data_IF_050600086053
#
_entry.id   IF_050600086053
#
_cell.length_a   1.000
_cell.length_b   1.000
_cell.length_c   1.000
_cell.angle_alpha   90.00
_cell.angle_beta   90.00
_cell.angle_gamma   90.00
#
_symmetry.space_group_name_H-M   'P 1'
#
loop_
_entity.id
_entity.type
_entity.pdbx_description
1 polymer ?
#
# COMPACT_ATOMS: atom_id res chain seq x y z
N UNK A 1 18.82 11.96 22.40
CA UNK A 1 19.18 13.02 21.36
C UNK A 1 18.90 11.94 19.95
N UNK A 2 19.52 10.79 20.16
CA UNK A 2 19.14 9.60 18.79
C UNK A 2 17.81 9.69 18.44
N UNK A 3 16.91 9.50 19.25
CA UNK A 3 15.97 9.42 19.25
C UNK A 3 14.89 10.99 18.62
N UNK A 4 15.38 11.99 19.15
CA UNK A 4 14.84 13.38 18.89
C UNK A 4 15.39 13.46 17.03
N UNK A 5 16.51 13.18 17.24
CA UNK A 5 17.04 13.21 15.56
C UNK A 5 16.25 12.14 14.57
N UNK A 6 15.98 11.15 14.67
CA UNK A 6 15.17 9.95 14.62
C UNK A 6 13.46 10.60 13.99
N UNK A 7 13.25 11.10 15.20
CA UNK A 7 11.66 11.52 15.04
C UNK A 7 11.77 12.73 13.93
N UNK A 8 12.66 13.76 14.00
CA UNK A 8 12.62 15.30 13.14
C UNK A 8 12.76 14.97 11.51
N UNK A 9 13.76 14.08 11.48
CA UNK A 9 14.02 13.18 9.77
C UNK A 9 12.74 12.66 9.34
N UNK A 10 12.21 12.09 10.32
CA UNK A 10 10.79 10.65 9.93
C UNK A 10 10.12 11.87 9.49
N UNK A 11 9.54 12.93 10.74
CA UNK A 11 8.59 14.27 10.22
C UNK A 11 8.89 14.73 8.90
N UNK A 12 10.36 15.18 8.67
CA UNK A 12 11.13 16.47 7.73
C UNK A 12 10.54 15.56 6.05
N UNK A 13 10.77 14.42 6.31
CA UNK A 13 10.42 13.16 4.78
C UNK A 13 9.17 12.80 4.74
N UNK A 14 8.17 12.99 5.60
CA UNK A 14 7.38 11.90 5.86
C UNK A 14 6.11 12.66 4.61
N UNK A 15 6.32 14.26 4.68
CA UNK A 15 5.29 15.37 3.64
C UNK A 15 6.00 15.11 2.22
N UNK A 16 7.45 14.50 1.78
CA UNK A 16 7.72 14.29 0.73
C UNK A 16 7.42 12.52 0.16
N UNK A 17 7.20 11.77 1.03
CA UNK A 17 7.51 10.86 0.77
C UNK A 17 6.01 9.66 -0.32
N UNK A 18 6.59 9.04 -1.27
CA UNK A 18 5.37 9.03 -2.07
C UNK A 18 5.12 7.36 -1.65
N UNK A 19 4.40 6.90 -1.60
CA UNK A 19 3.65 5.34 -1.27
C UNK A 19 3.37 4.79 -2.51
N UNK A 20 4.27 3.87 -2.47
CA UNK A 20 3.48 2.92 -4.00
C UNK A 20 2.54 2.06 -3.19
N UNK A 21 2.07 1.45 -4.62
CA UNK A 21 0.75 0.67 -4.14
C UNK A 21 0.52 -0.32 -5.25
N UNK A 22 -0.14 -1.75 -4.80
CA UNK A 22 -0.27 -2.31 -6.09
C UNK A 22 -1.61 -2.63 -6.00
N UNK A 23 -2.80 -1.92 -5.69
CA UNK A 23 -4.21 -1.66 -6.21
C UNK A 23 -4.69 -1.79 -7.25
N UNK A 24 -3.69 -1.50 -8.46
CA UNK A 24 -4.61 -1.06 -9.76
C UNK A 24 -4.17 -2.76 -10.18
N UNK A 25 -2.84 -3.75 -9.69
CA UNK A 25 -2.72 -5.27 -10.34
C UNK A 25 -3.59 -5.69 -9.47
N UNK A 26 -3.93 -5.73 -8.53
CA UNK A 26 -5.29 -6.51 -7.32
C UNK A 26 -6.30 -6.39 -8.19
N UNK A 27 -6.76 -5.09 -8.23
CA UNK A 27 -8.04 -4.65 -8.70
C UNK A 27 -8.41 -5.52 -10.20
N UNK A 28 -7.28 -5.61 -10.98
CA UNK A 28 -7.51 -5.81 -12.18
C UNK A 28 -7.16 -7.48 -12.44
N UNK A 29 -6.74 -7.92 -11.21
CA UNK A 29 -6.83 -9.59 -11.46
C UNK A 29 -7.94 -9.99 -10.97
N UNK A 30 -9.25 -9.22 -9.91
CA UNK A 30 -10.69 -9.52 -10.18
C UNK A 30 -11.22 -9.22 -11.15
N UNK A 31 -10.87 -8.50 -11.91
CA UNK A 31 -11.27 -8.22 -13.33
C UNK A 31 -12.84 -7.23 -12.67
N UNK A 32 -11.82 -6.18 -11.45
CA UNK A 32 -13.02 -5.50 -11.28
C UNK A 32 -12.64 -3.71 -11.76
N UNK A 33 -13.80 -2.90 -11.58
CA UNK A 33 -13.85 -1.62 -12.45
C UNK A 33 -13.47 -0.80 -11.06
N UNK A 34 -12.51 0.60 -11.15
CA UNK A 34 -12.02 1.27 -10.44
C UNK A 34 -13.94 1.72 -9.08
N UNK A 35 -15.01 1.66 -10.00
CA UNK A 35 -16.28 2.35 -9.04
C UNK A 35 -16.53 0.97 -8.59
N UNK A 36 -16.40 -0.30 -8.89
CA UNK A 36 -16.45 -1.74 -8.39
C UNK A 36 -15.80 -1.54 -6.74
N UNK A 37 -14.63 -1.32 -6.99
CA UNK A 37 -13.70 -1.61 -6.05
C UNK A 37 -13.94 -0.42 -5.01
N UNK A 38 -14.53 0.50 -5.08
CA UNK A 38 -14.45 1.96 -4.53
C UNK A 38 -15.87 1.36 -3.88
N UNK A 39 -17.24 0.64 -4.12
CA UNK A 39 -18.17 0.45 -3.98
C UNK A 39 -17.91 -0.68 -2.93
N UNK A 40 -17.44 -1.36 -3.10
CA UNK A 40 -16.78 -2.53 -2.46
C UNK A 40 -16.15 -2.32 -0.77
N UNK A 41 -15.46 -1.21 -1.02
CA UNK A 41 -14.50 -0.85 0.02
C UNK A 41 -15.37 0.13 0.74
N UNK A 42 -15.97 0.67 0.06
CA UNK A 42 -17.14 1.86 0.41
C UNK A 42 -16.20 3.33 0.72
N UNK A 43 -16.07 3.78 -0.68
CA UNK A 43 -14.99 5.49 -0.24
C UNK A 43 -15.56 5.58 -2.07
N UNK A 44 -15.40 6.67 -2.12
CA UNK A 44 -15.29 7.43 -3.68
C UNK A 44 -14.62 6.82 -4.06
N UNK A 45 -14.98 6.39 -6.02
CA UNK A 45 -14.05 6.13 -7.36
C UNK A 45 -13.00 6.81 -7.29
N UNK A 46 -13.10 7.86 -7.72
CA UNK A 46 -12.07 8.95 -7.52
C UNK A 46 -10.68 8.76 -6.72
N UNK A 47 -11.10 8.23 -5.14
CA UNK A 47 -10.29 7.89 -4.57
C UNK A 47 -9.29 6.73 -4.87
N UNK A 48 -9.83 5.36 -5.52
CA UNK A 48 -9.04 4.54 -5.94
C UNK A 48 -8.38 5.31 -7.15
N UNK A 49 -8.79 5.97 -8.18
CA UNK A 49 -8.10 6.61 -8.95
C UNK A 49 -7.25 7.40 -8.71
N UNK A 50 -6.69 7.90 -7.68
CA UNK A 50 -5.66 9.05 -6.65
C UNK A 50 -4.51 8.33 -6.42
N UNK A 51 -5.58 6.90 -5.41
CA UNK A 51 -4.20 6.21 -5.00
C UNK A 51 -3.43 5.19 -5.90
N UNK A 52 -4.42 4.79 -6.98
CA UNK A 52 -3.45 3.83 -8.10
C UNK A 52 -2.52 4.59 -8.49
N UNK A 53 -2.52 6.21 -8.83
CA UNK A 53 -1.70 6.62 -9.52
C UNK A 53 -0.39 7.68 -8.55
N UNK A 54 -0.82 7.13 -7.64
CA UNK A 54 0.11 7.49 -6.14
C UNK A 54 0.55 8.75 -6.13
N UNK A 55 -1.07 9.69 -6.55
CA UNK A 55 -0.84 10.87 -6.16
C UNK A 55 -1.64 11.58 -4.82
N UNK A 56 -1.85 10.53 -3.83
CA UNK A 56 -1.99 11.33 -2.59
C UNK A 56 -1.81 9.62 -1.52
N UNK A 57 -1.16 9.75 -0.14
CA UNK A 57 -0.86 8.57 0.53
C UNK A 57 -2.36 8.72 0.97
N UNK A 58 -3.05 6.88 1.60
CA UNK A 58 -4.03 6.88 2.42
C UNK A 58 -3.65 7.12 3.69
N UNK A 59 -4.79 7.50 4.07
CA UNK A 59 -5.06 7.39 5.65
C UNK A 59 -4.86 5.83 5.99
N UNK A 60 -4.59 5.66 7.09
CA UNK A 60 -4.39 3.96 8.37
C UNK A 60 -5.69 3.25 8.06
N UNK A 61 -6.85 4.17 8.28
CA UNK A 61 -7.94 3.03 8.21
C UNK A 61 -8.29 2.45 6.82
N UNK A 62 -7.91 3.59 5.70
CA UNK A 62 -8.32 2.87 4.37
C UNK A 62 -7.50 1.95 3.85
N UNK A 63 -5.89 2.37 4.63
CA UNK A 63 -5.73 0.96 4.33
C UNK A 63 -5.78 -0.12 4.50
N UNK A 64 -5.78 -0.14 5.87
CA UNK A 64 -6.79 -1.27 6.63
C UNK A 64 -7.88 -1.76 5.73
N UNK A 65 -8.67 -1.28 5.35
CA UNK A 65 -10.21 -1.18 4.61
C UNK A 65 -9.42 -2.09 2.98
N UNK A 66 -8.39 -1.41 2.55
CA UNK A 66 -7.76 -2.42 0.95
C UNK A 66 -7.20 -3.85 1.59
N UNK A 67 -6.68 -3.72 2.67
CA UNK A 67 -6.00 -4.85 3.33
C UNK A 67 -7.05 -6.10 3.36
N UNK A 68 -7.51 -5.79 4.28
CA UNK A 68 -9.21 -6.72 4.59
C UNK A 68 -9.70 -7.12 3.49
N UNK A 69 -10.21 -5.91 2.61
CA UNK A 69 -10.94 -6.35 1.06
C UNK A 69 -9.90 -7.64 0.33
N UNK A 70 -8.82 -6.98 0.17
CA UNK A 70 -7.74 -7.71 -0.99
C UNK A 70 -7.16 -8.97 0.06
N UNK A 71 -7.12 -9.49 1.41
CA UNK A 71 -6.87 -10.45 2.02
C UNK A 71 -5.21 -10.65 2.25
N UNK A 72 -4.89 -9.34 1.99
CA UNK A 72 -3.29 -9.56 1.90
C UNK A 72 -2.96 -8.44 3.36
N UNK A 73 -1.62 -8.71 3.65
CA UNK A 73 -0.86 -7.16 4.45
C UNK A 73 -0.81 -6.15 4.12
N UNK A 74 -0.81 -5.13 4.61
CA UNK A 74 -0.71 -3.90 4.31
C UNK A 74 0.23 -4.03 3.45
N UNK A 75 1.64 -4.26 4.04
CA UNK A 75 2.83 -4.33 3.00
C UNK A 75 3.21 -4.92 2.38
N UNK A 76 2.47 -5.76 1.93
CA UNK A 76 2.24 -6.19 0.92
C UNK A 76 1.59 -5.29 -0.55
N UNK A 77 0.80 -4.88 0.11
CA UNK A 77 -0.02 -3.82 -0.92
C UNK A 77 0.37 -2.28 -1.14
N UNK A 78 0.75 -1.96 -0.19
CA UNK A 78 1.69 -0.54 0.08
C UNK A 78 3.40 -0.71 0.39
N UNK A 79 4.10 0.38 -0.16
CA UNK A 79 5.57 0.31 0.28
C UNK A 79 5.80 1.68 -0.20
N UNK A 80 6.54 2.33 1.34
CA UNK A 80 7.27 3.54 0.65
C UNK A 80 8.68 3.20 -0.25
N UNK A 81 9.03 1.95 -0.93
CA UNK A 81 9.64 1.99 -1.74
C UNK A 81 9.30 1.42 -3.05
N UNK A 82 9.46 1.50 -4.48
CA UNK A 82 9.13 1.13 -5.58
C UNK A 82 9.00 -0.35 -5.36
N UNK A 83 7.51 -1.31 -6.02
CA UNK A 83 7.56 -2.36 -5.93
C UNK A 83 7.87 -3.38 -6.63
N UNK A 84 8.59 -4.31 -6.11
CA UNK A 84 8.70 -5.43 -7.05
C UNK A 84 7.90 -6.86 -7.38
N UNK A 85 7.70 -7.55 -8.12
CA UNK A 85 6.61 -8.28 -8.55
C UNK A 85 6.04 -8.93 -7.16
N UNK A 86 5.19 -8.88 -7.01
CA UNK A 86 4.61 -9.65 -5.61
C UNK A 86 5.31 -11.15 -5.98
N UNK A 87 5.54 -11.69 -6.32
CA UNK A 87 5.69 -13.12 -6.20
C UNK A 87 7.36 -13.37 -5.59
N UNK A 88 7.98 -12.10 -6.11
CA UNK A 88 9.38 -12.30 -5.66
C UNK A 88 9.36 -11.40 -3.86
N UNK A 89 8.43 -10.56 -3.85
CA UNK A 89 8.19 -10.22 -2.40
C UNK A 89 7.76 -11.77 -0.97
N UNK A 90 7.28 -12.14 -1.73
CA UNK A 90 6.20 -13.35 -1.09
C UNK A 90 7.80 -14.35 -0.80
N UNK A 91 8.20 -14.80 -1.83
CA UNK A 91 9.82 -15.62 -1.81
C UNK A 91 10.64 -15.21 -0.77
N UNK A 92 10.98 -13.45 -0.64
CA UNK A 92 11.76 -12.93 0.37
C UNK A 92 10.91 -12.89 1.94
N UNK A 93 9.57 -12.89 1.54
CA UNK A 93 8.58 -13.27 3.38
C UNK A 93 9.57 -14.42 3.50
N UNK A 94 8.74 -15.16 3.10
CA UNK A 94 8.67 -17.06 3.35
C UNK A 94 10.37 -16.90 4.24
N UNK A 95 11.68 -16.46 2.97
CA UNK A 95 12.77 -16.73 3.11
C UNK A 95 13.71 -15.91 4.77
N UNK A 96 12.83 -15.02 4.90
CA UNK A 96 12.68 -14.05 6.13
C UNK A 96 12.17 -14.80 7.13
N UNK A 97 11.21 -15.50 7.19
CA UNK A 97 11.10 -16.04 8.46
C UNK A 97 11.22 -17.45 8.94
N UNK A 98 11.37 -18.54 7.61
CA UNK A 98 11.68 -20.21 7.63
C UNK A 98 12.82 -19.96 7.41
N UNK A 99 13.53 -19.64 6.68
CA UNK A 99 14.74 -20.21 6.06
C UNK A 99 16.10 -19.40 6.83
N UNK A 100 15.70 -18.72 8.08
CA UNK A 100 16.90 -17.94 8.78
C UNK A 100 17.65 -17.49 8.47
#
# INVERSE_FOLDING_TARGET
MLYIYNILYYICNVENRKIYNRIAVLRQERGLKRKELADKIGVNFQTIGYLEREEYNPSLDLAFKVSEYFGLPVELIFSPEPLKPLSEEIIELKNKFIGG
#
